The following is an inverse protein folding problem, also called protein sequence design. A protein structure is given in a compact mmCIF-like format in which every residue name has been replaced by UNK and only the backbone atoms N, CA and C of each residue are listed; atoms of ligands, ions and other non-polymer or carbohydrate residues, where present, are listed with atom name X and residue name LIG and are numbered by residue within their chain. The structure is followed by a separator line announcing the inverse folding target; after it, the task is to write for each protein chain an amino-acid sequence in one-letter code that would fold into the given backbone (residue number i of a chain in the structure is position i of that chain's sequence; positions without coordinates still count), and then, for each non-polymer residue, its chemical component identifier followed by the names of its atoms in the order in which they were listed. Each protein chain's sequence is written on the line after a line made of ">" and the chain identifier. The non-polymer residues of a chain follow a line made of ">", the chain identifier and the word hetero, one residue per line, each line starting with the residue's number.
data_IF_798499419252
#
_entry.id   IF_798499419252
#
_cell.length_a   1.000
_cell.length_b   1.000
_cell.length_c   1.000
_cell.angle_alpha   90.00
_cell.angle_beta   90.00
_cell.angle_gamma   90.00
#
_symmetry.space_group_name_H-M   'P 1'
#
loop_
_entity.id
_entity.type
_entity.pdbx_description
1 polymer ?
#
# COMPACT_ATOMS: atom_id res chain seq x y z
N UNK A 1 2.74 -16.03 7.98
CA UNK A 1 2.40 -15.21 9.33
C UNK A 1 2.58 -14.42 9.58
N UNK A 2 1.97 -13.41 10.35
CA UNK A 2 2.12 -11.67 10.68
C UNK A 2 3.32 -12.13 11.77
N UNK A 3 4.48 -10.96 11.98
CA UNK A 3 5.39 -11.03 12.70
C UNK A 3 4.63 -10.23 14.23
N UNK A 4 3.82 -9.61 13.68
CA UNK A 4 3.44 -8.42 14.46
C UNK A 4 1.86 -9.12 15.81
N UNK A 5 1.24 -9.73 14.90
CA UNK A 5 -0.20 -10.07 15.79
C UNK A 5 -0.06 -11.31 15.79
N UNK A 6 0.68 -12.20 15.49
CA UNK A 6 0.87 -13.70 15.08
C UNK A 6 -0.12 -14.70 14.37
N UNK A 7 -0.77 -14.28 13.63
CA UNK A 7 -2.03 -14.38 13.15
C UNK A 7 -1.42 -14.74 11.64
N UNK A 8 -2.18 -15.52 10.95
CA UNK A 8 -2.02 -15.85 9.73
C UNK A 8 -3.70 -15.86 8.66
N UNK A 9 -3.96 -14.95 7.65
CA UNK A 9 -4.78 -15.14 6.69
C UNK A 9 -4.06 -16.05 5.11
N UNK A 10 -5.53 -15.67 4.54
CA UNK A 10 -5.24 -16.11 3.06
C UNK A 10 -5.16 -14.38 1.80
N UNK A 11 -4.95 -13.93 2.44
CA UNK A 11 -4.84 -12.66 1.74
C UNK A 11 -3.63 -12.36 1.43
N UNK A 12 -3.62 -12.99 0.11
CA UNK A 12 -1.66 -13.37 -0.33
C UNK A 12 -2.49 -12.41 -1.41
N UNK A 13 -1.26 -11.52 -2.47
CA UNK A 13 -1.89 -10.99 -3.79
C UNK A 13 -2.37 -9.66 -3.11
N UNK A 14 -1.86 -9.01 -2.12
CA UNK A 14 -2.95 -7.57 -1.89
C UNK A 14 -2.09 -6.74 -1.39
N UNK A 15 -2.40 -5.86 -0.79
CA UNK A 15 -1.94 -4.81 -0.47
C UNK A 15 -2.01 -4.86 1.73
N UNK A 16 -2.86 -5.44 1.63
CA UNK A 16 -2.79 -5.96 2.88
C UNK A 16 -2.17 -6.57 4.08
N UNK A 17 -0.99 -7.32 2.98
CA UNK A 17 0.59 -7.49 3.80
C UNK A 17 1.44 -6.51 3.05
N UNK A 18 2.40 -6.51 3.73
CA UNK A 18 3.62 -5.48 3.66
C UNK A 18 4.66 -6.32 4.02
N UNK A 19 5.33 -6.00 3.34
CA UNK A 19 6.92 -6.99 3.84
C UNK A 19 8.40 -5.87 3.23
N UNK A 20 9.26 -6.69 3.36
CA UNK A 20 10.75 -6.54 2.48
C UNK A 20 11.05 -8.22 2.20
N UNK A 21 11.36 -7.87 1.19
CA UNK A 21 11.63 -9.06 0.30
C UNK A 21 13.01 -9.60 0.27
N UNK A 22 13.95 -8.40 0.73
CA UNK A 22 15.47 -8.79 1.37
C UNK A 22 15.53 -9.44 3.06
N UNK A 23 14.68 -8.84 3.63
CA UNK A 23 14.10 -9.38 5.22
C UNK A 23 13.34 -10.62 4.93
N UNK A 24 12.55 -10.98 4.24
CA UNK A 24 11.97 -11.92 3.98
C UNK A 24 10.81 -12.29 5.52
N UNK A 25 10.14 -10.68 5.79
CA UNK A 25 9.54 -10.15 7.31
C UNK A 25 8.29 -9.45 6.52
N UNK A 26 7.33 -9.70 6.56
CA UNK A 26 5.86 -9.87 6.73
C UNK A 26 5.11 -9.81 7.54
N UNK A 27 4.09 -8.40 7.46
CA UNK A 27 2.63 -8.46 8.64
C UNK A 27 1.50 -7.62 8.11
N UNK A 28 0.47 -8.06 8.60
CA UNK A 28 -0.89 -6.83 7.94
C UNK A 28 -0.05 -5.55 7.80
N UNK A 29 -1.03 -4.56 6.83
CA UNK A 29 -0.54 -3.63 6.85
C UNK A 29 -0.89 -2.48 7.95
N UNK A 30 -2.07 -2.84 8.55
CA UNK A 30 -2.97 -2.25 9.78
C UNK A 30 -2.12 -2.69 11.01
N UNK A 31 -0.90 -3.74 10.88
CA UNK A 31 -0.72 -4.56 12.30
C UNK A 31 0.55 -3.47 11.85
N UNK A 32 1.19 -2.60 11.22
CA UNK A 32 2.56 -2.19 10.69
C UNK A 32 2.16 -0.76 10.78
N UNK A 33 0.88 -0.40 10.26
CA UNK A 33 0.94 1.16 11.24
C UNK A 33 0.54 1.51 12.48
N UNK A 34 -0.15 0.09 13.09
CA UNK A 34 -0.99 0.24 14.69
C UNK A 34 0.76 0.53 15.26
N UNK A 35 1.84 -0.17 14.63
CA UNK A 35 2.79 -0.28 15.63
C UNK A 35 4.41 0.77 14.97
N UNK A 36 3.34 1.87 14.12
CA UNK A 36 4.74 2.97 13.64
C UNK A 36 5.57 1.88 13.06
N UNK A 37 5.38 1.18 12.18
CA UNK A 37 6.45 0.55 10.86
C UNK A 37 6.14 1.10 9.85
N UNK A 38 4.67 1.58 9.21
CA UNK A 38 4.66 2.20 8.16
C UNK A 38 4.30 3.74 8.58
N UNK A 39 5.75 4.52 7.73
CA UNK A 39 5.69 5.91 7.99
C UNK A 39 6.57 6.40 7.34
N UNK A 40 6.49 7.93 7.03
CA UNK A 40 7.30 8.62 5.98
C UNK A 40 9.18 8.80 6.74
N UNK A 41 9.88 8.79 5.88
CA UNK A 41 11.23 8.71 6.00
C UNK A 41 12.09 9.45 4.81
N UNK A 42 13.45 9.14 4.64
CA UNK A 42 13.91 9.47 4.29
C UNK A 42 14.15 8.22 2.46
N UNK A 43 14.13 8.93 1.74
CA UNK A 43 13.91 8.61 0.20
C UNK A 43 15.06 7.17 0.20
N UNK A 44 14.90 6.10 -0.29
CA UNK A 44 15.94 5.42 -0.78
C UNK A 44 16.73 5.78 -2.02
N UNK A 45 16.13 6.35 -2.83
CA UNK A 45 16.65 6.35 -4.41
C UNK A 45 16.41 7.67 -4.73
N UNK A 46 15.93 8.66 -3.55
CA UNK A 46 15.79 9.59 -4.26
C UNK A 46 16.48 10.83 -4.10
N UNK A 47 16.21 12.09 -4.56
CA UNK A 47 17.55 13.16 -3.85
C UNK A 47 17.41 13.28 -2.37
N UNK A 48 18.83 13.61 -1.53
CA UNK A 48 18.50 13.88 -0.36
C UNK A 48 17.61 15.04 0.21
N UNK A 49 16.83 14.74 0.88
CA UNK A 49 15.88 15.78 1.53
C UNK A 49 14.40 15.32 0.83
N UNK A 50 14.21 14.65 0.09
CA UNK A 50 12.68 14.39 0.02
C UNK A 50 12.41 13.13 0.96
N UNK A 51 11.48 13.37 1.51
CA UNK A 51 11.11 12.02 2.36
C UNK A 51 10.04 10.94 1.16
N UNK A 52 9.66 9.68 1.70
CA UNK A 52 8.54 8.70 0.72
C UNK A 52 8.04 8.24 1.83
N UNK A 53 6.97 7.57 1.65
CA UNK A 53 5.88 6.54 2.93
C UNK A 53 7.21 5.26 2.81
N UNK A 54 7.45 4.49 3.68
CA UNK A 54 8.98 3.55 4.16
C UNK A 54 7.71 2.76 5.33
N UNK A 55 8.26 1.51 4.98
CA UNK A 55 7.60 0.48 5.78
C UNK A 55 9.48 -0.13 6.39
N UNK A 56 9.20 0.08 7.95
CA UNK A 56 10.07 -0.18 8.22
C UNK A 56 10.16 -1.48 9.31
N UNK A 57 11.24 -2.48 9.47
CA UNK A 57 11.62 -3.93 9.91
C UNK A 57 11.97 -3.84 11.48
N UNK A 58 11.69 -3.99 12.17
CA UNK A 58 12.23 -4.54 13.76
C UNK A 58 13.48 -4.56 14.45
N UNK A 59 14.22 -5.97 13.16
CA UNK A 59 15.29 -6.29 13.38
C UNK A 59 16.56 -5.32 12.82
N UNK A 60 16.41 -4.85 11.74
CA UNK A 60 17.82 -4.32 10.74
C UNK A 60 17.85 -3.16 10.21
N UNK A 61 17.18 -2.03 10.80
CA UNK A 61 16.89 -0.74 9.90
C UNK A 61 17.01 -0.80 8.80
N UNK A 62 16.80 -1.69 8.06
CA UNK A 62 16.13 -1.79 6.62
C UNK A 62 14.87 -1.21 6.24
N UNK A 63 14.49 -0.32 5.51
CA UNK A 63 13.29 0.25 5.13
C UNK A 63 12.83 -0.14 3.56
N UNK A 64 11.37 -0.57 3.38
CA UNK A 64 11.00 -0.80 1.75
C UNK A 64 10.42 0.44 1.61
N UNK A 65 10.53 1.06 0.26
CA UNK A 65 9.53 2.31 -0.02
C UNK A 65 7.97 1.51 -0.55
N UNK A 66 7.09 2.29 -0.01
CA UNK A 66 6.06 1.37 -0.03
C UNK A 66 4.89 1.86 -1.42
N UNK A 67 5.10 2.96 -2.20
CA UNK A 67 4.19 3.50 -3.35
C UNK A 67 4.85 2.73 -4.54
N UNK A 68 6.06 2.33 -4.22
CA UNK A 68 6.36 1.28 -5.50
C UNK A 68 6.03 -0.13 -5.00
N UNK A 69 5.68 -0.55 -3.81
CA UNK A 69 5.82 -1.66 -3.35
C UNK A 69 4.07 -1.78 -3.55
N UNK A 70 3.34 -0.82 -3.60
CA UNK A 70 1.74 -0.91 -3.68
C UNK A 70 1.59 -0.49 -5.59
N UNK A 71 2.39 -0.25 -5.88
CA UNK A 71 2.36 -0.10 -7.92
C UNK A 71 2.25 -1.28 -8.34
N UNK A 72 3.53 -2.44 -7.20
CA UNK A 72 3.63 -3.48 -8.11
C UNK A 72 2.78 -4.25 -7.73
N UNK A 73 2.05 -4.47 -6.67
CA UNK A 73 1.02 -5.53 -6.43
C UNK A 73 0.00 -5.09 -7.27
N UNK A 74 -0.61 -3.88 -7.75
CA UNK A 74 -2.03 -3.81 -8.70
C UNK A 74 -1.49 -3.82 -9.75
N UNK A 75 -0.34 -3.43 -10.32
CA UNK A 75 -0.02 -3.74 -11.70
C UNK A 75 -0.08 -5.55 -11.78
N UNK A 76 0.75 -6.51 -10.84
CA UNK A 76 0.22 -7.47 -11.10
C UNK A 76 -1.05 -8.88 -10.69
N UNK A 77 -1.85 -8.14 -9.68
CA UNK A 77 -2.48 -8.87 -8.66
C UNK A 77 -4.11 -8.19 -9.38
N UNK A 78 -4.29 -7.03 -9.87
CA UNK A 78 -5.55 -6.35 -9.63
C UNK A 78 -6.58 -6.97 -10.80
N UNK A 79 -5.91 -7.30 -11.63
CA UNK A 79 -6.37 -7.99 -13.07
C UNK A 79 -7.36 -9.27 -12.35
N UNK A 80 -7.12 -9.93 -11.34
CA UNK A 80 -7.22 -10.81 -10.73
C UNK A 80 -8.58 -10.50 -9.90
N UNK A 81 -7.98 -9.14 -9.18
CA UNK A 81 -9.48 -8.92 -7.97
C UNK A 81 -10.94 -8.94 -8.39
N UNK A 82 -11.61 -9.37 -7.91
CA UNK A 82 -13.00 -9.40 -7.60
C UNK A 82 -13.07 -7.29 -7.39
N UNK A 83 -14.50 -7.32 -7.33
CA UNK A 83 -14.87 -5.54 -7.23
C UNK A 83 -15.30 -5.42 -5.57
N UNK A 84 -15.14 -6.48 -4.77
CA UNK A 84 -14.98 -6.08 -3.13
C UNK A 84 -13.27 -6.08 -2.85
N UNK A 85 -12.71 -7.07 -3.37
CA UNK A 85 -11.27 -6.90 -2.98
C UNK A 85 -10.73 -5.99 -3.59
N UNK A 86 -11.03 -5.25 -4.68
CA UNK A 86 -10.31 -4.21 -5.20
C UNK A 86 -10.64 -2.76 -4.31
N UNK A 87 -11.97 -3.07 -4.10
CA UNK A 87 -12.79 -1.76 -3.06
C UNK A 87 -11.54 -1.95 -1.86
N UNK A 88 -11.40 -2.95 -1.69
CA UNK A 88 -10.96 -3.08 -0.19
C UNK A 88 -9.34 -2.70 -0.39
N UNK A 89 -8.86 -3.23 -1.51
CA UNK A 89 -7.31 -3.00 -1.67
C UNK A 89 -7.06 -0.87 -1.62
N UNK A 90 -7.92 -0.65 -2.57
CA UNK A 90 -7.97 1.23 -2.11
C UNK A 90 -8.06 1.58 -1.04
N UNK A 91 -8.83 0.75 0.17
CA UNK A 91 -9.31 1.51 1.22
C UNK A 91 -7.81 1.05 2.01
N UNK A 92 -6.82 0.16 1.97
CA UNK A 92 -5.42 -0.11 2.20
C UNK A 92 -4.48 0.63 2.00
N UNK A 93 -4.32 1.20 0.48
CA UNK A 93 -3.84 2.40 0.19
C UNK A 93 -4.31 3.79 0.80
N UNK A 94 -5.63 3.90 1.28
CA UNK A 94 -5.89 5.16 1.60
C UNK A 94 -5.08 4.62 3.30
N UNK A 95 -5.05 3.94 4.05
CA UNK A 95 -4.85 3.60 5.60
C UNK A 95 -3.09 3.78 5.00
N UNK A 96 -2.79 3.06 3.82
CA UNK A 96 -0.70 3.23 4.22
C UNK A 96 -0.31 4.94 3.99
N UNK A 97 -1.20 5.61 3.18
CA UNK A 97 -0.94 7.05 2.79
C UNK A 97 -1.20 7.91 3.52
N UNK A 98 -1.97 7.60 4.26
CA UNK A 98 -2.75 8.47 5.14
C UNK A 98 -1.90 9.47 5.81
N UNK A 99 -1.07 9.36 6.24
CA UNK A 99 0.32 10.06 6.80
C UNK A 99 1.40 10.25 6.04
N UNK A 100 1.18 10.18 4.69
CA UNK A 100 2.20 10.31 3.83
C UNK A 100 2.49 11.91 3.79
N UNK A 101 4.02 12.26 3.79
CA UNK A 101 4.21 13.58 2.97
C UNK A 101 4.63 14.26 2.40
N UNK A 102 5.10 13.12 1.40
CA UNK A 102 5.59 13.24 -0.14
C UNK A 102 4.19 13.13 -1.21
N UNK A 103 4.48 13.57 -2.20
CA UNK A 103 3.53 13.99 -2.93
C UNK A 103 3.21 12.84 -3.90
N UNK A 104 3.71 11.85 -3.88
CA UNK A 104 3.38 10.17 -4.52
C UNK A 104 2.32 9.65 -3.63
N UNK A 105 2.08 10.08 -2.31
CA UNK A 105 1.62 9.12 -1.40
C UNK A 105 0.43 9.65 -1.36
N UNK A 106 0.36 11.39 -0.91
CA UNK A 106 -0.39 12.11 -0.92
C UNK A 106 -1.53 12.06 -2.27
N UNK A 107 -0.97 11.96 -3.67
CA UNK A 107 -2.18 11.24 -4.73
C UNK A 107 -2.96 10.31 -4.87
N UNK A 108 -1.95 9.38 -4.60
CA UNK A 108 -2.15 7.98 -4.17
C UNK A 108 -3.51 7.83 -3.02
N UNK A 109 -3.03 8.31 -2.02
CA UNK A 109 -4.08 8.51 -1.36
C UNK A 109 -5.74 9.44 -2.17
N UNK A 110 -5.33 10.36 -2.44
CA UNK A 110 -6.36 10.91 -2.87
C UNK A 110 -6.66 10.52 -3.73
N UNK A 111 -6.30 10.02 -5.20
CA UNK A 111 -6.94 9.18 -6.07
C UNK A 111 -7.32 7.82 -5.84
N UNK A 112 -7.07 6.84 -4.64
CA UNK A 112 -7.89 5.84 -3.73
C UNK A 112 -9.08 5.56 -3.40
N UNK A 113 -9.32 7.12 -2.77
CA UNK A 113 -10.39 8.08 -2.17
C UNK A 113 -11.77 7.95 -3.18
N UNK A 114 -11.26 8.33 -4.22
CA UNK A 114 -11.86 9.19 -5.71
C UNK A 114 -12.79 7.48 -6.17
N UNK A 115 -11.51 6.78 -6.47
CA UNK A 115 -11.71 5.67 -7.00
C UNK A 115 -12.46 4.72 -6.25
N UNK A 116 -12.44 4.64 -4.67
CA UNK A 116 -13.40 3.79 -3.77
C UNK A 116 -14.98 4.53 -4.17
N UNK A 117 -14.76 5.65 -3.73
CA UNK A 117 -16.01 6.72 -4.24
C UNK A 117 -16.95 5.96 -5.69
N UNK A 118 -16.23 6.23 -6.54
CA UNK A 118 -16.68 6.06 -7.63
C UNK A 118 -17.25 4.70 -8.12
N UNK A 119 -16.85 3.48 -7.12
CA UNK A 119 -17.01 2.17 -7.30
C UNK A 119 -17.82 1.74 -6.78
N UNK A 120 -18.18 2.46 -4.85
CA UNK A 120 -19.26 2.20 -4.46
C UNK A 120 -20.56 2.99 -4.96
N UNK A 121 -20.68 4.18 -6.23
CA UNK A 121 -21.93 4.88 -6.61
C UNK A 121 -21.65 4.39 -8.27
N UNK A 122 -20.81 3.52 -8.10
CA UNK A 122 -21.30 2.26 -9.81
C UNK A 122 -20.76 3.48 -10.51
N UNK A 123 -19.98 4.80 -10.83
CA UNK A 123 -19.37 5.17 -11.74
C UNK A 123 -19.04 5.09 -12.69
N UNK A 124 -17.52 3.83 -12.21
CA UNK A 124 -16.69 3.50 -13.00
C UNK A 124 -16.48 2.05 -12.69
N UNK A 125 -15.91 0.80 -13.70
CA UNK A 125 -15.91 0.01 -13.83
C UNK A 125 -14.82 -0.93 -12.88
N UNK A 126 -14.48 -2.43 -12.16
CA UNK A 126 -13.49 -2.21 -11.48
C UNK A 126 -11.68 -2.24 -12.49
N UNK A 127 -12.43 -2.40 -13.58
CA UNK A 127 -11.35 -2.89 -14.51
C UNK A 127 -10.62 -1.45 -14.93
N UNK A 128 -11.49 -0.26 -14.95
CA UNK A 128 -11.47 0.69 -15.33
C UNK A 128 -10.33 1.70 -14.25
N UNK A 129 -10.82 1.39 -12.76
CA UNK A 129 -10.52 2.04 -11.77
C UNK A 129 -8.69 1.11 -11.53
N UNK A 130 -8.57 0.08 -11.78
CA UNK A 130 -7.50 -0.50 -11.90
C UNK A 130 -6.45 -0.10 -12.48
N UNK A 131 -6.74 0.59 -13.76
CA UNK A 131 -6.16 1.19 -14.86
C UNK A 131 -5.78 2.38 -14.63
N UNK A 132 -6.53 3.55 -13.62
CA UNK A 132 -6.22 4.60 -13.26
C UNK A 132 -5.26 4.86 -12.08
N UNK A 133 -5.77 4.28 -11.33
CA UNK A 133 -4.65 4.02 -9.51
C UNK A 133 -3.52 5.16 -10.40
N UNK A 134 -3.22 4.06 -10.97
CA UNK A 134 -1.24 4.82 -11.33
C UNK A 134 -1.08 5.40 -12.98
N UNK A 135 -2.43 6.10 -13.35
CA UNK A 135 -2.03 6.43 -14.69
C UNK A 135 -1.50 8.42 -13.92
N UNK A 136 -1.18 8.81 -14.83
CA UNK A 136 -0.21 10.17 -14.80
C UNK A 136 -1.54 11.44 -15.04
#
# INVERSE_FOLDING_TARGET
>A
MCLVCLNFDCANNTCSWVGCDACLHWCHAVCGICRNLIKSGPSLKGPSGVTEMQFYYLGFGHASEMFGFVKDVFMSCAKEWGEETLMKELDYDQKIFQGGEDLKGKELHVKADVLHTKLVTKMISPSDASDFIFQR
#
